data_IF_372131411369
#
_entry.id   IF_372131411369
#
_cell.length_a   1.000
_cell.length_b   1.000
_cell.length_c   1.000
_cell.angle_alpha   90.00
_cell.angle_beta   90.00
_cell.angle_gamma   90.00
#
_symmetry.space_group_name_H-M   'P 1'
#
loop_
_entity.id
_entity.type
_entity.pdbx_description
1 polymer ?
#
# COMPACT_ATOMS: atom_id res chain seq x y z
N UNK A 1 -19.05 10.69 17.40
CA UNK A 1 -17.42 10.67 16.64
C UNK A 1 -17.42 10.69 15.56
N UNK A 2 -17.56 11.09 13.56
CA UNK A 2 -17.59 10.12 12.94
C UNK A 2 -16.17 9.85 12.59
N UNK A 3 -16.54 8.24 12.05
CA UNK A 3 -15.04 7.69 11.95
C UNK A 3 -15.07 8.40 10.46
N UNK A 4 -13.71 8.81 10.42
CA UNK A 4 -13.29 9.56 8.79
C UNK A 4 -13.60 8.63 8.24
N UNK A 5 -13.40 8.58 6.80
CA UNK A 5 -13.44 7.54 5.74
C UNK A 5 -12.74 7.93 4.74
N UNK A 6 -11.60 7.70 3.56
CA UNK A 6 -11.57 7.48 2.56
C UNK A 6 -11.65 6.70 1.24
N UNK A 7 -12.49 7.09 0.09
CA UNK A 7 -12.15 6.37 -1.09
C UNK A 7 -11.35 5.86 -1.92
N UNK A 8 -10.65 5.01 -1.37
CA UNK A 8 -9.70 4.07 -2.44
C UNK A 8 -9.97 4.46 -3.63
N UNK A 9 -8.57 4.91 -4.61
CA UNK A 9 -8.34 4.50 -6.53
C UNK A 9 -7.72 2.98 -6.67
N UNK A 10 -8.26 2.47 -8.08
CA UNK A 10 -7.45 1.33 -8.40
C UNK A 10 -6.42 1.66 -9.99
N UNK A 11 -5.61 1.73 -10.26
CA UNK A 11 -5.29 2.07 -11.14
C UNK A 11 -5.39 1.28 -12.69
N UNK A 12 -5.92 -0.26 -12.39
CA UNK A 12 -6.36 -0.45 -13.88
C UNK A 12 -8.19 -0.25 -14.01
N UNK A 13 -8.03 0.79 -15.37
CA UNK A 13 -9.19 0.86 -15.71
C UNK A 13 -10.26 -0.47 -15.45
N UNK A 14 -11.76 0.50 -15.12
CA UNK A 14 -12.30 0.12 -14.77
C UNK A 14 -12.95 -0.70 -13.13
N UNK A 15 -11.91 -0.53 -12.62
CA UNK A 15 -11.87 -1.38 -11.16
C UNK A 15 -12.05 0.01 -10.39
N UNK A 16 -13.04 -0.15 -9.33
CA UNK A 16 -12.98 1.00 -7.91
C UNK A 16 -12.77 0.30 -6.91
N UNK A 17 -12.09 1.82 -6.36
CA UNK A 17 -11.41 1.30 -4.83
C UNK A 17 -12.28 0.75 -3.95
N UNK A 18 -12.31 0.99 -2.50
CA UNK A 18 -13.19 0.53 -1.43
C UNK A 18 -13.01 1.77 -0.29
N UNK A 19 -14.45 1.86 -0.13
CA UNK A 19 -14.11 2.90 1.08
C UNK A 19 -13.84 2.71 2.60
N UNK A 20 -12.34 2.98 3.10
CA UNK A 20 -12.09 2.61 4.22
C UNK A 20 -11.96 3.41 5.25
N UNK A 21 -11.60 2.99 6.67
CA UNK A 21 -11.20 3.75 7.55
C UNK A 21 -10.05 4.73 7.57
N UNK A 22 -9.67 6.18 7.45
CA UNK A 22 -8.65 7.23 6.77
C UNK A 22 -7.61 6.77 7.72
N UNK A 23 -8.00 6.73 9.16
CA UNK A 23 -6.83 6.46 10.32
C UNK A 23 -6.29 4.90 9.64
N UNK A 24 -6.89 3.56 9.18
CA UNK A 24 -6.10 2.30 9.03
C UNK A 24 -5.44 3.00 7.80
N UNK A 25 -6.13 3.71 6.62
CA UNK A 25 -5.20 3.77 5.42
C UNK A 25 -4.09 5.05 6.21
N UNK A 26 -4.06 5.75 6.89
CA UNK A 26 -3.31 6.63 7.05
C UNK A 26 -1.76 5.92 7.74
N UNK A 27 -2.09 5.27 8.30
CA UNK A 27 -1.13 4.20 9.49
C UNK A 27 -0.95 3.29 8.32
N UNK A 28 -1.55 2.63 7.21
CA UNK A 28 -0.78 1.54 6.22
C UNK A 28 0.18 2.55 5.14
N UNK A 29 -0.68 3.35 4.56
CA UNK A 29 0.52 4.41 3.60
C UNK A 29 1.51 4.57 4.31
N UNK A 30 1.56 5.28 5.59
CA UNK A 30 2.83 5.48 6.19
C UNK A 30 4.00 4.04 6.27
N UNK A 31 3.23 3.15 6.69
CA UNK A 31 4.11 2.01 6.57
C UNK A 31 4.21 1.70 5.22
N UNK A 32 3.77 1.83 4.29
CA UNK A 32 4.48 1.13 3.02
C UNK A 32 5.34 2.48 2.52
N UNK A 33 5.48 3.21 2.12
CA UNK A 33 6.68 4.71 2.31
C UNK A 33 7.89 4.37 3.33
N UNK A 34 7.59 4.06 4.24
CA UNK A 34 8.71 3.88 4.96
C UNK A 34 9.56 2.28 4.79
N UNK A 35 8.70 1.48 4.26
CA UNK A 35 9.16 0.27 4.17
C UNK A 35 9.84 0.40 2.85
N UNK A 36 9.41 1.17 1.70
CA UNK A 36 10.48 1.90 0.60
C UNK A 36 11.55 2.49 1.05
N UNK A 37 11.35 3.28 1.78
CA UNK A 37 12.51 4.30 1.84
C UNK A 37 14.21 3.69 2.34
N UNK A 38 13.74 2.64 2.71
CA UNK A 38 15.03 1.68 3.05
C UNK A 38 15.15 0.34 2.24
N UNK A 39 15.12 0.50 1.00
CA UNK A 39 14.86 -0.62 -0.08
C UNK A 39 14.99 -0.54 -1.41
N UNK A 40 15.91 -1.03 -2.21
CA UNK A 40 16.13 -0.88 -3.27
C UNK A 40 14.86 -1.63 -4.14
N UNK A 41 13.92 -1.12 -4.82
CA UNK A 41 12.31 -2.01 -5.43
C UNK A 41 11.99 -3.27 -4.81
N UNK A 42 12.09 -2.96 -3.59
CA UNK A 42 11.95 -4.39 -3.31
C UNK A 42 10.72 -5.45 -3.95
N UNK A 43 10.56 -6.67 -4.26
CA UNK A 43 9.51 -7.09 -4.24
C UNK A 43 8.08 -7.32 -3.76
N UNK A 44 7.02 -7.54 -4.18
CA UNK A 44 5.53 -7.59 -3.87
C UNK A 44 5.42 -8.10 -2.40
N UNK A 45 6.13 -9.30 -1.92
CA UNK A 45 6.18 -9.69 -1.38
C UNK A 45 6.84 -9.61 -0.20
N UNK A 46 8.29 -9.30 -0.81
CA UNK A 46 9.35 -8.70 0.57
C UNK A 46 9.04 -7.26 1.12
N UNK A 47 8.16 -6.34 0.32
CA UNK A 47 7.65 -5.15 0.30
C UNK A 47 6.24 -5.96 1.54
N UNK A 48 5.53 -6.37 1.11
CA UNK A 48 4.48 -6.95 2.04
C UNK A 48 4.73 -7.43 3.46
N UNK A 49 5.93 -8.71 3.35
CA UNK A 49 6.43 -8.79 4.70
C UNK A 49 7.17 -7.57 5.45
N UNK A 50 7.80 -6.75 4.99
CA UNK A 50 8.61 -5.53 5.87
C UNK A 50 7.17 -4.71 6.17
N UNK A 51 6.36 -4.35 5.47
CA UNK A 51 4.73 -3.96 6.02
C UNK A 51 3.92 -4.60 7.21
N UNK A 52 4.22 -6.06 7.12
CA UNK A 52 3.44 -6.94 7.91
C UNK A 52 4.59 -6.74 9.35
N UNK A 53 5.69 -7.06 9.04
CA UNK A 53 6.59 -6.88 10.43
C UNK A 53 6.20 -5.36 11.04
N UNK A 54 6.38 -4.20 10.69
CA UNK A 54 5.90 -2.95 11.50
C UNK A 54 4.69 -2.85 11.55
N UNK A 55 3.53 -3.45 11.12
CA UNK A 55 2.19 -3.48 11.68
C UNK A 55 2.08 -4.56 12.93
N UNK A 56 2.74 -5.78 12.83
CA UNK A 56 2.25 -6.94 13.67
C UNK A 56 1.86 -6.08 15.02
N UNK A 57 0.81 -6.88 15.71
CA UNK A 57 0.48 -6.97 16.96
C UNK A 57 -0.10 -5.61 17.19
N UNK A 58 -0.10 -4.32 16.08
CA UNK A 58 0.12 -3.24 16.36
C UNK A 58 -1.16 -2.55 15.39
N UNK A 59 -1.77 -3.06 14.21
CA UNK A 59 -2.83 -3.02 13.66
C UNK A 59 -4.25 -3.42 13.55
N UNK A 60 -5.31 -3.00 13.71
CA UNK A 60 -6.52 -2.98 13.95
C UNK A 60 -7.25 -3.57 12.20
N UNK A 61 -7.09 -5.15 12.25
CA UNK A 61 -7.83 -5.61 10.85
C UNK A 61 -6.73 -6.41 10.15
N UNK A 62 -7.05 -6.86 8.62
CA UNK A 62 -6.64 -7.78 8.10
C UNK A 62 -5.11 -6.74 7.37
N UNK A 63 -3.84 -7.20 7.48
CA UNK A 63 -2.32 -6.45 7.44
C UNK A 63 -2.57 -6.59 5.87
N UNK A 64 -2.65 -8.46 5.25
CA UNK A 64 -2.15 -7.94 4.00
C UNK A 64 -3.68 -7.39 2.89
N UNK A 65 -4.63 -7.37 3.55
CA UNK A 65 -6.21 -7.33 2.49
C UNK A 65 -5.44 -5.15 2.58
N UNK A 66 -5.46 -4.37 3.94
CA UNK A 66 -5.18 -3.25 3.79
C UNK A 66 -4.14 -2.97 3.07
N UNK A 67 -3.12 -3.68 2.76
CA UNK A 67 -1.85 -3.62 2.30
C UNK A 67 -1.87 -3.38 0.83
N UNK A 68 -2.77 -4.19 0.52
CA UNK A 68 -2.73 -4.48 -0.93
C UNK A 68 -3.91 -3.54 -1.74
N UNK A 69 -4.90 -3.32 -0.95
CA UNK A 69 -5.77 -1.86 -0.69
C UNK A 69 -4.73 -0.82 -1.10
N UNK A 70 -4.43 -0.32 0.21
CA UNK A 70 -3.83 0.78 -0.07
C UNK A 70 -2.50 0.96 -1.34
N UNK A 71 -1.68 0.11 -1.60
CA UNK A 71 -0.55 -0.08 -2.34
C UNK A 71 -1.30 0.27 -3.69
N UNK A 72 -2.62 -0.23 -4.32
CA UNK A 72 -3.02 0.05 -5.24
C UNK A 72 -3.79 1.25 -5.58
N UNK A 73 -3.98 2.34 -4.40
CA UNK A 73 -4.38 3.25 -3.69
C UNK A 73 -3.25 4.19 -4.58
N UNK A 74 -2.00 4.01 -3.86
CA UNK A 74 -0.90 4.60 -3.99
C UNK A 74 -0.32 4.45 -5.44
N UNK A 75 -0.87 3.41 -6.00
CA UNK A 75 -0.19 3.39 -7.67
C UNK A 75 -0.98 3.91 -8.28
N UNK A 76 -2.36 3.94 -8.20
CA UNK A 76 -3.65 4.98 -9.00
C UNK A 76 -3.56 6.63 -8.60
N UNK A 77 -2.44 6.90 -8.18
CA UNK A 77 -2.38 7.98 -7.25
C UNK A 77 -0.65 8.62 -7.76
N UNK A 78 0.40 7.58 -8.58
CA UNK A 78 1.19 8.02 -8.51
C UNK A 78 2.37 8.40 -7.91
N UNK A 79 1.98 7.54 -6.82
CA UNK A 79 2.87 8.06 -5.13
C UNK A 79 4.03 6.98 -5.76
N UNK A 80 3.83 5.60 -5.81
CA UNK A 80 4.32 4.59 -6.07
C UNK A 80 4.50 3.95 -7.60
N UNK A 81 5.08 3.00 -7.95
CA UNK A 81 5.10 2.35 -9.16
C UNK A 81 5.81 1.06 -9.40
N UNK A 82 5.10 0.20 -10.01
CA UNK A 82 5.95 -1.15 -10.43
C UNK A 82 6.99 -0.92 -11.82
N UNK A 83 8.24 -1.57 -11.42
CA UNK A 83 9.01 -1.95 -12.05
C UNK A 83 9.35 -2.45 -13.23
N UNK A 84 9.02 -1.48 -14.73
CA UNK A 84 8.62 -2.31 -15.96
C UNK A 84 9.77 -3.91 -16.04
N UNK A 85 8.91 -4.53 -16.32
CA UNK A 85 9.87 -6.47 -17.00
C UNK A 85 10.24 -6.87 -16.04
N UNK A 86 9.85 -6.52 -14.65
CA UNK A 86 10.64 -7.09 -12.88
C UNK A 86 9.87 -8.35 -12.99
N UNK A 87 10.44 -9.30 -12.80
CA UNK A 87 9.52 -11.06 -12.28
C UNK A 87 10.36 -11.43 -11.39
N UNK A 88 9.96 -11.47 -10.11
CA UNK A 88 8.87 -11.12 -9.86
C UNK A 88 8.15 -9.47 -9.09
N UNK A 89 7.40 -8.88 -9.60
CA UNK A 89 6.89 -7.77 -9.46
C UNK A 89 7.82 -6.55 -8.29
N UNK A 90 8.72 -5.83 -8.88
CA UNK A 90 9.04 -5.19 -7.98
C UNK A 90 8.52 -3.59 -7.82
N UNK A 91 8.76 -2.90 -6.68
CA UNK A 91 7.65 -1.92 -6.71
C UNK A 91 8.66 -0.68 -6.16
N UNK A 92 8.50 0.82 -6.24
CA UNK A 92 8.84 1.58 -6.11
C UNK A 92 8.63 2.94 -5.78
N UNK A 93 8.92 3.65 -5.22
CA UNK A 93 8.62 5.56 -5.08
C UNK A 93 8.66 5.78 -6.45
N UNK A 94 7.46 6.33 -6.71
CA UNK A 94 7.83 7.61 -8.18
C UNK A 94 8.07 8.71 -8.43
N UNK A 95 8.60 9.01 -9.23
CA UNK A 95 9.95 10.15 -9.15
C UNK A 95 9.00 11.10 -10.04
#
# INVERSE_FOLDING_TARGET
>A
MSKERIMTLHPEEGKSGVNISKQKYDVMHAAILKALEGKDEPTFNELGDAVGKQLEGNFDGSIGWYYTTVKLDLEARGVIERVLGSRPQKIRLAK
#
